data_IF_531236925385
#
_entry.id   IF_531236925385
#
_cell.length_a   1.000
_cell.length_b   1.000
_cell.length_c   1.000
_cell.angle_alpha   90.00
_cell.angle_beta   90.00
_cell.angle_gamma   90.00
#
_symmetry.space_group_name_H-M   'P 1'
#
loop_
_entity.id
_entity.type
_entity.pdbx_description
1 polymer ?
#
# COMPACT_ATOMS: atom_id res chain seq x y z
N UNK A 1 -25.84 -8.11 21.43
CA UNK A 1 -25.37 -6.18 21.48
C UNK A 1 -25.39 -6.48 19.46
N UNK A 2 -26.05 -5.42 19.17
CA UNK A 2 -26.16 -4.95 17.84
C UNK A 2 -24.61 -4.05 17.73
N UNK A 3 -23.63 -4.76 17.03
CA UNK A 3 -22.68 -3.39 16.41
C UNK A 3 -22.76 -3.00 14.65
N UNK A 4 -22.48 -2.00 14.49
CA UNK A 4 -22.35 -1.41 12.89
C UNK A 4 -20.65 -1.60 12.86
N UNK A 5 -20.32 -2.44 12.10
CA UNK A 5 -18.93 -2.98 11.88
C UNK A 5 -18.51 -2.32 10.18
N UNK A 6 -18.10 -0.99 9.91
CA UNK A 6 -17.58 -1.01 8.77
C UNK A 6 -18.58 -0.07 8.20
N UNK A 7 -19.85 -0.32 8.20
CA UNK A 7 -20.83 -0.41 7.25
C UNK A 7 -22.24 -1.42 7.60
N UNK A 8 -21.65 -2.52 8.26
CA UNK A 8 -22.87 -3.54 8.53
C UNK A 8 -23.08 -3.38 9.56
N UNK A 9 -24.61 -3.59 9.70
CA UNK A 9 -24.85 -3.57 11.35
C UNK A 9 -25.65 -5.25 11.57
N UNK A 10 -24.81 -5.91 12.43
CA UNK A 10 -25.17 -7.25 13.01
C UNK A 10 -24.97 -7.56 14.05
N UNK A 11 -25.84 -8.62 14.69
CA UNK A 11 -25.89 -8.95 15.87
C UNK A 11 -24.52 -9.72 16.52
N UNK A 12 -24.10 -9.11 17.75
CA UNK A 12 -22.36 -10.07 17.74
C UNK A 12 -22.72 -10.77 19.54
N UNK A 13 -21.97 -11.90 19.45
CA UNK A 13 -22.17 -12.44 20.73
C UNK A 13 -21.58 -11.93 21.44
N UNK A 14 -21.50 -10.69 22.04
CA UNK A 14 -20.36 -9.99 23.18
C UNK A 14 -20.42 -11.17 24.73
N UNK A 15 -21.21 -11.82 25.08
CA UNK A 15 -21.13 -12.70 26.23
C UNK A 15 -20.05 -13.76 26.14
N UNK A 16 -20.00 -14.07 25.04
CA UNK A 16 -19.29 -15.13 24.83
C UNK A 16 -17.63 -14.57 25.07
N UNK A 17 -17.57 -13.47 24.86
CA UNK A 17 -16.36 -12.77 25.28
C UNK A 17 -15.98 -13.02 26.38
N UNK A 18 -16.80 -13.51 27.57
CA UNK A 18 -16.88 -13.87 28.95
C UNK A 18 -16.27 -14.75 29.20
N UNK A 19 -15.77 -16.14 27.94
CA UNK A 19 -14.72 -17.37 28.33
C UNK A 19 -13.58 -16.85 29.01
N UNK A 20 -12.95 -17.78 30.09
CA UNK A 20 -11.86 -17.29 30.90
C UNK A 20 -10.76 -17.09 30.55
N UNK A 21 -10.78 -17.59 28.80
CA UNK A 21 -9.70 -17.16 27.53
C UNK A 21 -9.28 -16.15 26.73
N UNK A 22 -10.85 -15.47 26.92
CA UNK A 22 -11.12 -14.60 26.36
C UNK A 22 -11.43 -13.20 26.86
N UNK A 23 -11.83 -13.38 28.15
CA UNK A 23 -11.95 -11.82 29.24
C UNK A 23 -10.57 -11.11 29.09
N UNK A 24 -10.10 -11.52 29.05
CA UNK A 24 -8.43 -10.78 29.20
C UNK A 24 -7.73 -9.91 27.45
N UNK A 25 -8.86 -10.16 26.70
CA UNK A 25 -8.64 -9.65 25.49
C UNK A 25 -9.31 -8.20 25.45
N UNK A 26 -8.69 -7.76 24.14
CA UNK A 26 -8.22 -5.95 23.95
C UNK A 26 -9.89 -6.13 23.69
N UNK A 27 -10.66 -7.06 22.97
CA UNK A 27 -11.95 -6.99 22.53
C UNK A 27 -12.83 -6.98 23.17
N UNK A 28 -12.55 -7.95 24.65
CA UNK A 28 -13.32 -8.04 25.56
C UNK A 28 -13.32 -6.89 25.87
N UNK A 29 -12.13 -6.41 26.50
CA UNK A 29 -12.20 -4.84 27.19
C UNK A 29 -13.06 -4.36 26.31
N UNK A 30 -12.87 -4.08 25.73
CA UNK A 30 -13.53 -2.71 24.50
C UNK A 30 -14.64 -2.84 24.54
N UNK A 31 -15.08 -3.97 24.79
CA UNK A 31 -17.17 -4.26 23.98
C UNK A 31 -17.47 -4.07 25.52
N UNK A 32 -16.84 -4.78 26.76
CA UNK A 32 -17.82 -4.70 28.18
C UNK A 32 -17.51 -3.24 28.83
N UNK A 33 -16.40 -2.99 29.00
CA UNK A 33 -16.04 -1.49 30.00
C UNK A 33 -15.94 -0.55 29.21
N UNK A 34 -15.41 -0.21 28.22
CA UNK A 34 -15.66 1.03 27.19
C UNK A 34 -16.44 1.12 25.80
N UNK A 35 -17.98 0.58 25.84
CA UNK A 35 -18.71 0.19 25.09
C UNK A 35 -19.08 1.66 24.28
N UNK A 36 -19.45 2.14 25.37
CA UNK A 36 -19.84 3.70 25.52
C UNK A 36 -18.77 4.66 25.21
N UNK A 37 -17.38 4.14 25.01
CA UNK A 37 -16.73 5.67 24.15
C UNK A 37 -16.39 5.22 23.11
N UNK A 38 -17.14 4.09 21.94
CA UNK A 38 -17.40 3.84 20.67
C UNK A 38 -18.17 4.78 20.16
N UNK A 39 -17.80 5.37 18.82
CA UNK A 39 -18.34 6.56 18.26
C UNK A 39 -19.92 5.27 17.90
N UNK A 40 -21.05 5.99 17.19
CA UNK A 40 -22.30 5.90 17.39
C UNK A 40 -22.62 5.91 15.58
N UNK A 41 -23.46 5.00 15.67
CA UNK A 41 -23.54 5.37 13.53
C UNK A 41 -25.66 5.61 13.82
N UNK A 42 -25.57 5.70 12.87
CA UNK A 42 -27.92 5.79 12.64
C UNK A 42 -28.13 5.82 14.04
N UNK A 43 -28.63 4.83 14.25
CA UNK A 43 -29.95 5.42 15.62
C UNK A 43 -29.15 5.01 16.75
N UNK A 44 -27.96 5.54 16.92
CA UNK A 44 -27.25 5.23 18.03
C UNK A 44 -26.39 4.06 18.45
N UNK A 45 -25.99 2.76 17.32
CA UNK A 45 -25.45 1.87 17.37
C UNK A 45 -24.20 1.97 17.54
N UNK A 46 -23.33 1.16 18.48
CA UNK A 46 -21.93 1.73 18.42
C UNK A 46 -21.04 1.08 17.43
N UNK A 47 -20.26 1.85 16.82
CA UNK A 47 -19.60 1.61 15.32
C UNK A 47 -17.88 1.64 15.93
N UNK A 48 -17.55 0.00 15.01
CA UNK A 48 -15.95 -0.57 15.41
C UNK A 48 -15.55 0.12 13.93
N UNK A 49 -14.64 0.85 13.77
CA UNK A 49 -14.00 1.21 12.26
C UNK A 49 -12.87 0.11 11.80
N UNK A 50 -13.52 -0.86 11.69
CA UNK A 50 -13.17 -2.90 11.55
C UNK A 50 -13.53 -3.30 9.86
N UNK A 51 -13.13 -4.27 9.57
CA UNK A 51 -13.20 -5.34 8.45
C UNK A 51 -14.79 -6.01 9.08
N UNK A 52 -15.50 -5.50 8.65
CA UNK A 52 -17.39 -6.67 8.57
C UNK A 52 -16.95 -8.06 8.49
N UNK A 53 -16.29 -8.38 7.46
CA UNK A 53 -16.03 -9.94 6.82
C UNK A 53 -14.88 -10.78 8.00
N UNK A 54 -13.94 -10.26 9.06
CA UNK A 54 -13.26 -10.57 10.13
C UNK A 54 -15.00 -10.60 11.47
N UNK A 55 -15.81 -9.47 11.53
CA UNK A 55 -16.20 -9.74 12.75
C UNK A 55 -17.68 -10.85 12.54
N UNK A 56 -18.16 -11.15 11.06
CA UNK A 56 -18.81 -11.75 10.48
C UNK A 56 -18.41 -13.33 11.04
N UNK A 57 -17.15 -13.69 10.75
CA UNK A 57 -16.14 -14.85 11.30
C UNK A 57 -16.33 -15.31 12.27
N UNK A 58 -15.86 -13.66 13.41
CA UNK A 58 -15.31 -13.92 14.17
C UNK A 58 -16.99 -14.24 15.63
N UNK A 59 -18.29 -13.43 14.70
CA UNK A 59 -19.32 -13.76 15.66
C UNK A 59 -19.81 -15.28 15.28
N UNK A 60 -19.25 -16.01 13.72
CA UNK A 60 -20.03 -17.62 13.68
C UNK A 60 -19.27 -18.22 14.91
N UNK A 61 -17.62 -17.87 15.03
CA UNK A 61 -16.85 -18.54 16.02
C UNK A 61 -17.28 -18.72 17.28
N UNK A 62 -17.50 -17.41 18.02
CA UNK A 62 -18.38 -17.50 19.50
C UNK A 62 -19.31 -18.05 19.46
N UNK A 63 -20.64 -17.84 18.44
CA UNK A 63 -21.62 -18.51 18.24
C UNK A 63 -21.42 -20.00 19.00
N UNK A 64 -20.41 -20.73 17.98
CA UNK A 64 -20.21 -22.10 18.01
C UNK A 64 -19.17 -22.50 19.34
N UNK A 65 -18.74 -21.31 19.87
CA UNK A 65 -17.92 -21.94 21.19
C UNK A 65 -19.08 -21.74 22.69
N UNK A 66 -20.05 -20.82 22.57
CA UNK A 66 -21.10 -20.48 23.21
C UNK A 66 -21.86 -22.17 23.42
N UNK A 67 -22.27 -22.01 22.14
CA UNK A 67 -22.93 -23.60 22.05
C UNK A 67 -22.05 -25.02 21.50
N UNK A 68 -20.70 -24.51 22.49
CA UNK A 68 -19.98 -26.11 22.68
C UNK A 68 -19.77 -27.07 21.74
N UNK A 69 -19.30 -25.94 19.97
CA UNK A 69 -19.39 -26.71 18.75
C UNK A 69 -17.93 -27.33 18.52
N UNK A 70 -16.91 -25.87 19.41
CA UNK A 70 -15.48 -25.80 18.93
C UNK A 70 -14.82 -25.36 20.43
N UNK A 71 -13.45 -25.67 20.19
CA UNK A 71 -12.09 -24.75 21.55
C UNK A 71 -11.87 -23.87 21.18
N UNK A 72 -11.99 -23.60 22.16
CA UNK A 72 -11.63 -21.70 22.07
C UNK A 72 -10.12 -21.44 21.26
N UNK A 73 -9.17 -22.39 21.27
CA UNK A 73 -8.19 -22.38 20.53
C UNK A 73 -8.50 -22.24 19.37
N UNK A 74 -9.96 -22.70 18.52
CA UNK A 74 -9.78 -22.55 17.32
C UNK A 74 -10.34 -21.18 17.06
N UNK A 75 -10.05 -20.47 18.18
CA UNK A 75 -10.40 -19.09 17.20
C UNK A 75 -9.34 -17.86 17.44
N UNK A 76 -8.46 -18.49 18.68
CA UNK A 76 -7.10 -18.07 19.18
C UNK A 76 -6.41 -17.94 18.18
N UNK A 77 -5.96 -19.11 18.05
CA UNK A 77 -4.96 -20.28 16.49
C UNK A 77 -5.49 -20.48 15.32
N UNK A 78 -6.86 -20.20 15.24
CA UNK A 78 -7.65 -21.13 13.92
C UNK A 78 -7.86 -19.80 12.74
N UNK A 79 -7.59 -18.66 13.16
CA UNK A 79 -7.71 -17.49 12.28
C UNK A 79 -7.32 -17.10 11.14
N UNK A 80 -7.70 -16.89 9.93
CA UNK A 80 -7.88 -16.78 8.76
C UNK A 80 -6.83 -16.01 8.33
N UNK A 81 -5.51 -16.02 7.27
CA UNK A 81 -4.77 -15.15 7.34
C UNK A 81 -5.14 -13.64 6.65
N UNK A 82 -6.24 -13.82 6.37
CA UNK A 82 -6.60 -12.21 6.00
C UNK A 82 -7.44 -11.84 7.33
N UNK A 83 -7.80 -11.92 7.94
CA UNK A 83 -7.79 -11.33 9.03
C UNK A 83 -6.62 -11.43 10.01
N UNK A 84 -5.48 -11.70 9.95
CA UNK A 84 -4.38 -11.03 11.14
C UNK A 84 -4.75 -10.28 11.46
N UNK A 85 -4.61 -9.08 10.95
CA UNK A 85 -4.34 -7.63 11.34
C UNK A 85 -5.64 -7.82 12.24
N UNK A 86 -6.74 -7.72 11.83
CA UNK A 86 -7.54 -7.35 13.34
C UNK A 86 -7.67 -8.28 14.73
N UNK A 87 -7.39 -9.47 13.94
CA UNK A 87 -7.35 -10.61 15.04
C UNK A 87 -6.15 -10.36 16.09
N UNK A 88 -5.27 -10.19 15.49
CA UNK A 88 -4.06 -10.33 16.65
C UNK A 88 -4.11 -8.59 17.08
N UNK A 89 -4.83 -8.24 17.12
CA UNK A 89 -5.22 -6.30 17.93
C UNK A 89 -6.34 -6.67 18.93
N UNK A 90 -7.29 -7.47 18.27
CA UNK A 90 -8.57 -7.59 19.11
C UNK A 90 -8.21 -8.62 20.33
N UNK A 91 -7.71 -9.83 19.95
CA UNK A 91 -7.28 -10.88 20.55
C UNK A 91 -6.36 -10.91 21.92
N UNK A 92 -4.98 -9.68 21.20
CA UNK A 92 -4.34 -9.29 22.21
C UNK A 92 -4.67 -9.44 23.73
N UNK A 93 -3.77 -9.76 24.53
CA UNK A 93 -3.58 -9.72 25.83
C UNK A 93 -3.48 -8.14 26.45
N UNK A 94 -3.89 -8.14 27.48
CA UNK A 94 -4.39 -6.92 28.21
C UNK A 94 -4.32 -7.07 29.55
N UNK A 95 -3.78 -6.34 30.60
CA UNK A 95 -3.77 -6.75 32.54
C UNK A 95 -4.77 -5.70 32.08
N UNK A 96 -5.34 -5.12 31.84
CA UNK A 96 -6.79 -4.62 31.92
C UNK A 96 -8.24 -5.65 32.03
N UNK A 97 -8.50 -5.25 32.79
CA UNK A 97 -9.96 -6.16 33.21
C UNK A 97 -11.36 -5.39 32.64
N UNK A 98 -12.37 -5.83 32.82
CA UNK A 98 -13.71 -5.68 32.36
C UNK A 98 -14.38 -4.69 33.19
N UNK A 99 -14.06 -4.81 34.41
CA UNK A 99 -14.29 -4.07 35.85
C UNK A 99 -13.58 -3.02 35.78
N UNK A 100 -14.17 -1.88 36.00
CA UNK A 100 -12.60 -0.60 35.95
C UNK A 100 -12.23 -1.00 37.55
N UNK A 101 -10.71 -0.44 37.78
CA UNK A 101 -10.05 -0.70 39.21
C UNK A 101 -9.97 0.80 39.17
N UNK A 102 -10.16 1.28 40.41
CA UNK A 102 -9.72 2.87 40.85
C UNK A 102 -8.14 3.07 40.67
N UNK A 103 -7.80 4.17 39.67
CA UNK A 103 -7.01 4.43 39.22
C UNK A 103 -6.25 4.11 37.87
N UNK A 104 -6.88 3.43 36.93
CA UNK A 104 -6.42 2.40 35.77
C UNK A 104 -6.39 3.41 34.91
N UNK A 105 -6.58 4.90 34.90
CA UNK A 105 -6.38 5.93 33.98
C UNK A 105 -5.13 6.16 33.99
N UNK A 106 -4.35 5.82 34.80
CA UNK A 106 -3.13 5.94 35.29
C UNK A 106 -2.01 5.23 35.10
N UNK A 107 -2.20 3.80 34.42
CA UNK A 107 -1.74 2.46 34.85
C UNK A 107 -1.29 2.45 33.35
N UNK A 108 0.25 2.11 33.38
CA UNK A 108 1.12 1.28 32.30
C UNK A 108 -0.17 0.89 30.98
N UNK A 109 -0.76 -0.45 32.07
CA UNK A 109 -2.50 -1.18 31.37
C UNK A 109 -3.05 -0.79 30.36
N UNK A 110 -3.45 0.62 30.92
CA UNK A 110 -4.37 1.69 30.68
C UNK A 110 -3.59 2.35 29.03
N UNK A 111 -2.53 2.61 29.30
CA UNK A 111 -1.39 3.39 28.00
C UNK A 111 -1.56 2.14 26.98
N UNK A 112 -0.90 1.19 27.29
CA UNK A 112 -0.99 -0.21 26.73
C UNK A 112 -1.77 -0.53 25.71
N UNK A 113 -3.30 -0.49 26.31
CA UNK A 113 -4.55 -0.65 25.79
C UNK A 113 -5.11 0.61 24.85
N UNK A 114 -4.74 1.56 25.31
CA UNK A 114 -5.21 2.61 24.60
C UNK A 114 -4.05 2.90 22.92
N UNK A 115 -2.70 2.74 23.11
CA UNK A 115 -1.81 2.81 22.16
C UNK A 115 -2.86 0.86 20.81
N UNK A 116 -3.24 0.14 21.67
CA UNK A 116 -4.18 -0.91 21.24
C UNK A 116 -5.08 -0.19 20.25
N UNK A 117 -5.89 0.21 20.95
CA UNK A 117 -7.22 0.54 21.03
C UNK A 117 -7.93 1.80 20.59
N UNK A 118 -7.32 2.73 21.23
CA UNK A 118 -7.64 4.18 20.87
C UNK A 118 -8.02 4.64 19.52
N UNK A 119 -7.32 3.54 18.27
CA UNK A 119 -7.89 4.20 16.68
C UNK A 119 -9.05 3.56 16.45
N UNK A 120 -10.15 3.00 17.41
CA UNK A 120 -11.34 2.23 17.41
C UNK A 120 -12.35 3.12 18.41
N UNK A 121 -11.73 4.37 19.56
CA UNK A 121 -12.29 5.35 20.24
C UNK A 121 -12.90 6.11 20.22
N UNK A 122 -13.65 7.29 20.39
CA UNK A 122 -14.34 8.37 19.79
C UNK A 122 -12.31 9.30 20.31
N UNK A 123 -12.49 10.03 19.67
CA UNK A 123 -11.43 11.30 20.14
C UNK A 123 -11.86 12.02 21.27
N UNK A 124 -12.95 12.32 21.10
CA UNK A 124 -13.35 13.29 22.25
C UNK A 124 -13.32 12.60 23.78
N UNK A 125 -12.96 11.17 24.15
CA UNK A 125 -12.36 10.75 25.19
C UNK A 125 -11.11 10.76 25.19
N UNK A 126 -10.43 10.31 26.90
CA UNK A 126 -9.17 9.79 26.66
C UNK A 126 -8.26 9.08 26.05
N UNK A 127 -7.49 9.47 25.36
CA UNK A 127 -6.45 8.36 24.62
C UNK A 127 -6.95 8.11 23.21
N UNK A 128 -8.35 8.43 22.98
CA UNK A 128 -9.56 7.73 21.65
C UNK A 128 -8.40 8.51 20.27
N UNK A 129 -8.41 7.76 19.43
CA UNK A 129 -7.92 8.78 18.08
C UNK A 129 -8.67 7.89 17.11
N UNK A 130 -10.01 7.79 17.23
CA UNK A 130 -10.82 6.86 16.15
C UNK A 130 -11.51 8.31 15.26
N UNK A 131 -11.77 9.27 15.96
CA UNK A 131 -12.20 10.04 14.86
C UNK A 131 -13.29 10.40 15.99
N UNK A 132 -14.14 11.30 15.36
CA UNK A 132 -15.32 12.17 15.99
C UNK A 132 -16.61 11.80 15.35
N UNK A 133 -16.15 11.70 13.95
CA UNK A 133 -18.03 11.13 13.32
C UNK A 133 -17.52 10.10 12.70
N UNK A 134 -19.13 8.96 12.09
CA UNK A 134 -19.17 8.37 11.21
C UNK A 134 -19.75 8.06 10.05
N UNK A 135 -18.73 8.53 8.70
CA UNK A 135 -19.32 8.32 7.42
C UNK A 135 -19.53 7.57 6.35
N UNK A 136 -20.80 7.55 5.95
CA UNK A 136 -21.36 6.33 4.74
C UNK A 136 -21.49 6.83 3.42
N UNK A 137 -21.08 5.12 2.73
CA UNK A 137 -21.68 6.11 1.23
C UNK A 137 -22.32 4.48 0.84
N UNK A 138 -23.40 4.64 -0.03
CA UNK A 138 -23.73 3.27 -0.50
C UNK A 138 -23.09 3.07 -1.78
N UNK A 139 -22.76 1.80 -2.11
CA UNK A 139 -22.14 1.07 -3.26
C UNK A 139 -22.61 -0.02 -3.78
N UNK A 140 -23.03 -0.41 -4.40
CA UNK A 140 -24.29 -1.52 -5.26
C UNK A 140 -25.06 -1.37 -3.74
N UNK A 141 -25.68 -0.89 -3.56
CA UNK A 141 -26.96 -1.19 -2.25
C UNK A 141 -26.30 -1.68 -0.82
N UNK A 142 -24.94 -1.38 -0.65
CA UNK A 142 -24.43 -1.75 0.25
C UNK A 142 -23.91 -0.63 1.00
N UNK A 143 -23.98 -0.43 2.29
CA UNK A 143 -23.62 0.80 2.88
C UNK A 143 -22.02 0.40 3.34
N UNK A 144 -21.06 1.15 2.96
CA UNK A 144 -19.69 1.04 3.28
C UNK A 144 -19.50 2.38 4.12
N UNK A 145 -19.30 2.45 6.05
CA UNK A 145 -19.08 3.46 6.92
C UNK A 145 -17.62 3.38 7.33
N UNK A 146 -17.01 4.86 7.28
CA UNK A 146 -15.77 4.77 7.67
C UNK A 146 -15.95 5.91 9.38
N UNK A 147 -14.82 5.79 9.80
CA UNK A 147 -14.82 6.98 11.06
C UNK A 147 -14.18 8.35 9.77
N UNK A 148 -14.21 9.37 10.16
CA UNK A 148 -13.67 10.65 9.46
C UNK A 148 -12.20 10.67 9.59
N UNK A 149 -11.53 10.14 10.71
CA UNK A 149 -10.19 10.13 11.05
C UNK A 149 -9.50 9.25 9.90
N UNK A 150 -9.76 8.07 9.36
CA UNK A 150 -9.97 7.13 8.59
C UNK A 150 -9.48 8.30 7.14
N UNK A 151 -10.35 9.32 6.82
CA UNK A 151 -10.43 9.96 5.85
C UNK A 151 -9.74 11.32 5.79
N UNK A 152 -8.54 11.51 6.92
CA UNK A 152 -8.21 12.70 6.75
C UNK A 152 -6.98 13.04 5.93
N UNK A 153 -6.04 12.42 5.45
CA UNK A 153 -4.89 11.76 4.84
C UNK A 153 -5.21 11.93 3.43
N UNK A 154 -7.19 11.84 3.09
CA UNK A 154 -7.27 11.19 1.52
C UNK A 154 -8.48 11.91 1.44
N UNK A 155 -7.95 13.22 0.87
CA UNK A 155 -9.03 14.04 0.03
C UNK A 155 -10.01 13.77 -0.82
N UNK A 156 -9.75 12.80 -1.59
CA UNK A 156 -10.35 12.15 -2.78
C UNK A 156 -11.32 11.55 -2.51
N UNK A 157 -11.02 10.83 -1.64
CA UNK A 157 -11.56 9.55 -0.70
C UNK A 157 -12.85 10.07 -0.17
N UNK A 158 -12.34 11.12 0.93
CA UNK A 158 -12.81 12.12 1.67
C UNK A 158 -14.53 12.71 1.31
N UNK A 159 -14.06 13.30 0.18
CA UNK A 159 -15.50 14.10 -0.94
C UNK A 159 -16.33 13.21 -1.52
N UNK A 160 -15.75 11.96 -1.41
CA UNK A 160 -16.49 10.45 -1.60
C UNK A 160 -17.47 10.80 -0.50
N UNK A 161 -17.40 10.97 0.77
CA UNK A 161 -18.22 9.92 1.58
C UNK A 161 -19.02 11.74 1.95
N UNK A 162 -18.06 12.67 1.92
CA UNK A 162 -18.63 14.12 2.24
C UNK A 162 -19.91 14.86 1.09
N UNK A 163 -18.68 15.01 0.02
CA UNK A 163 -19.62 15.73 -0.89
C UNK A 163 -20.44 15.07 -2.33
N UNK A 164 -19.51 13.92 -3.08
CA UNK A 164 -19.77 13.54 -3.41
C UNK A 164 -21.62 13.31 -3.85
N UNK A 165 -22.21 13.29 -4.12
CA UNK A 165 -24.17 12.91 -4.03
C UNK A 165 -23.97 11.81 -5.21
N UNK A 166 -23.45 11.67 -5.82
CA UNK A 166 -23.58 10.54 -7.66
C UNK A 166 -23.72 9.17 -6.70
N UNK A 167 -23.75 8.09 -7.36
CA UNK A 167 -23.97 6.91 -7.04
C UNK A 167 -22.24 6.60 -7.49
N UNK A 168 -21.39 5.66 -6.34
CA UNK A 168 -20.46 5.14 -7.18
C UNK A 168 -20.58 4.11 -8.10
N UNK A 169 -20.21 5.10 -9.33
CA UNK A 169 -19.92 4.12 -10.75
C UNK A 169 -18.63 3.79 -10.87
N UNK A 170 -18.45 2.51 -11.66
CA UNK A 170 -17.08 1.86 -12.24
C UNK A 170 -16.23 1.46 -10.87
N UNK A 171 -16.70 1.20 -9.87
CA UNK A 171 -16.09 0.24 -8.31
C UNK A 171 -16.64 -0.51 -7.98
N UNK A 172 -16.52 -1.76 -7.99
CA UNK A 172 -17.57 -2.94 -7.77
C UNK A 172 -17.50 -2.31 -5.86
N UNK A 173 -18.76 -2.48 -4.39
CA UNK A 173 -18.57 -2.95 -3.69
C UNK A 173 -17.50 -3.12 -2.84
N UNK A 174 -17.30 -4.47 -3.57
CA UNK A 174 -16.04 -5.29 -2.97
C UNK A 174 -14.65 -4.21 -2.53
N UNK A 175 -14.46 -4.03 -4.36
CA UNK A 175 -13.30 -2.99 -4.62
C UNK A 175 -13.23 -1.90 -3.56
N UNK A 176 -14.47 -1.05 -3.53
CA UNK A 176 -14.52 0.21 -2.66
C UNK A 176 -14.36 0.20 -1.10
N UNK A 177 -14.83 -1.29 -0.84
CA UNK A 177 -14.46 -1.87 0.98
C UNK A 177 -13.23 -2.17 0.91
N UNK A 178 -12.60 -3.03 0.24
CA UNK A 178 -11.18 -2.95 -0.12
C UNK A 178 -10.22 -1.70 0.24
N UNK A 179 -10.21 -0.64 -0.52
CA UNK A 179 -9.28 0.06 -0.09
C UNK A 179 -9.77 1.43 0.57
N UNK A 180 -10.92 1.10 1.22
CA UNK A 180 -11.30 1.45 2.52
C UNK A 180 -11.02 0.76 3.51
N UNK A 181 -10.80 -0.16 4.00
CA UNK A 181 -10.03 -0.98 4.91
C UNK A 181 -8.50 -1.23 4.41
N UNK A 182 -8.37 -0.53 3.38
CA UNK A 182 -6.50 -0.50 3.04
C UNK A 182 -6.21 0.39 4.16
N UNK A 183 -6.71 1.75 3.74
CA UNK A 183 -6.53 3.13 4.52
C UNK A 183 -6.90 3.04 6.07
N UNK A 184 -8.22 2.38 6.35
CA UNK A 184 -8.10 1.76 7.85
C UNK A 184 -7.04 1.32 8.94
N UNK A 185 -6.30 0.10 8.08
CA UNK A 185 -4.96 -0.70 8.07
C UNK A 185 -3.75 0.63 8.28
N UNK A 186 -4.08 1.32 7.73
CA UNK A 186 -2.73 2.28 7.55
C UNK A 186 -2.85 3.30 8.83
N UNK A 187 -4.57 3.91 9.20
CA UNK A 187 -3.92 4.60 10.22
C UNK A 187 -4.04 3.60 11.37
N UNK A 188 -4.87 2.77 11.70
CA UNK A 188 -4.52 2.07 13.04
C UNK A 188 -3.23 1.49 13.09
N UNK A 189 -2.29 1.49 11.95
CA UNK A 189 -0.92 1.12 12.48
C UNK A 189 -0.10 1.63 11.21
N UNK A 190 -0.04 2.79 11.62
CA UNK A 190 1.00 3.55 10.61
C UNK A 190 2.05 3.39 10.23
N UNK A 191 2.40 2.50 11.57
CA UNK A 191 4.28 2.53 11.92
C UNK A 191 4.70 0.93 11.32
N UNK A 192 3.60 0.21 10.00
CA UNK A 192 3.80 -1.02 9.53
C UNK A 192 3.51 -0.71 8.03
N UNK A 193 4.04 -1.35 7.08
CA UNK A 193 4.37 -1.31 5.33
C UNK A 193 2.95 -2.45 5.41
N UNK A 194 1.33 -1.55 4.95
CA UNK A 194 0.20 -2.10 4.52
C UNK A 194 0.60 -2.47 3.04
N UNK A 195 0.59 -4.27 3.20
CA UNK A 195 0.13 -4.70 1.36
C UNK A 195 -1.36 -4.38 1.26
N UNK A 196 -1.02 -4.16 -0.46
CA UNK A 196 -2.96 -3.67 -0.85
C UNK A 196 -3.44 -4.87 -0.25
N UNK A 197 -5.05 -5.12 -0.29
CA UNK A 197 -5.92 -6.40 -0.44
C UNK A 197 -5.69 -6.95 -1.23
N UNK A 198 -5.53 -8.73 -1.11
CA UNK A 198 -5.64 -9.50 -2.38
C UNK A 198 -6.95 -9.19 -3.06
N UNK A 199 -6.98 -9.10 -4.21
CA UNK A 199 -8.42 -9.30 -4.94
C UNK A 199 -7.90 -10.48 -6.59
N UNK A 200 -9.17 -10.60 -6.86
CA UNK A 200 -9.01 -11.96 -8.18
C UNK A 200 -9.19 -10.99 -9.33
N UNK A 201 -9.63 -9.74 -9.17
CA UNK A 201 -9.44 -8.45 -10.22
C UNK A 201 -8.41 -7.21 -9.36
N UNK A 202 -7.53 -7.55 -9.59
CA UNK A 202 -6.31 -6.78 -9.02
C UNK A 202 -6.11 -5.68 -9.83
N UNK A 203 -6.78 -5.62 -11.24
CA UNK A 203 -6.09 -4.50 -12.01
C UNK A 203 -7.31 -3.57 -11.60
N UNK A 204 -8.67 -3.96 -11.11
CA UNK A 204 -9.59 -2.90 -10.35
C UNK A 204 -9.54 -2.34 -9.74
N UNK A 205 -8.95 -2.87 -8.88
CA UNK A 205 -8.63 -2.44 -7.46
C UNK A 205 -7.43 -1.63 -7.35
N UNK A 206 -6.30 -1.47 -8.35
CA UNK A 206 -5.49 -0.42 -8.57
C UNK A 206 -6.02 0.73 -9.16
N UNK A 207 -6.98 0.67 -10.17
CA UNK A 207 -7.85 1.74 -10.85
C UNK A 207 -8.83 2.52 -9.71
N UNK A 208 -9.66 1.32 -8.67
CA UNK A 208 -9.85 2.26 -7.19
C UNK A 208 -9.16 3.10 -6.61
N UNK A 209 -7.78 2.48 -6.24
CA UNK A 209 -6.74 3.10 -5.63
C UNK A 209 -6.56 4.51 -6.80
N UNK A 210 -6.11 4.30 -7.59
CA UNK A 210 -5.86 5.48 -8.82
C UNK A 210 -6.46 6.71 -8.29
N UNK A 211 -8.34 6.38 -8.94
CA UNK A 211 -9.58 7.05 -9.11
C UNK A 211 -9.74 7.87 -7.72
N UNK A 212 -9.41 7.47 -6.16
CA UNK A 212 -9.34 8.01 -5.45
C UNK A 212 -8.00 8.76 -4.53
N UNK A 213 -6.91 8.51 -5.46
CA UNK A 213 -5.95 9.58 -4.75
C UNK A 213 -4.58 8.74 -4.36
N UNK A 214 -4.94 6.88 -4.31
CA UNK A 214 -4.45 6.08 -3.24
C UNK A 214 -2.91 5.71 -3.77
N UNK A 215 -2.30 6.01 -5.16
CA UNK A 215 -1.43 5.78 -5.86
C UNK A 215 0.09 5.75 -4.64
N UNK A 216 0.11 6.84 -4.29
CA UNK A 216 1.22 6.62 -3.48
C UNK A 216 1.55 5.78 -1.42
N UNK A 217 0.44 5.53 -1.43
CA UNK A 217 0.42 4.58 -0.12
C UNK A 217 0.81 3.31 -0.73
N UNK A 218 -0.16 2.85 -2.10
CA UNK A 218 0.50 1.96 -2.63
C UNK A 218 1.51 1.68 -3.08
N UNK A 219 2.73 2.59 -3.64
CA UNK A 219 3.92 2.73 -3.88
C UNK A 219 4.93 2.90 -2.55
N UNK A 220 4.33 3.36 -1.39
CA UNK A 220 5.19 3.49 -0.65
C UNK A 220 5.44 1.83 0.55
N UNK A 221 3.82 1.61 0.67
CA UNK A 221 3.74 0.11 0.85
C UNK A 221 4.46 -0.87 0.08
N UNK A 222 4.51 -0.58 -1.27
CA UNK A 222 5.34 -1.37 -2.36
C UNK A 222 6.86 -1.91 -2.08
N UNK A 223 7.18 -0.47 -1.33
CA UNK A 223 8.73 -0.69 -1.62
C UNK A 223 9.40 -0.69 0.08
N UNK A 224 8.53 -1.02 1.19
CA UNK A 224 8.48 -0.94 2.45
C UNK A 224 8.91 0.63 3.01
N UNK A 225 8.43 1.34 2.34
CA UNK A 225 8.40 2.55 3.24
C UNK A 225 7.51 3.71 3.87
N UNK A 226 6.62 2.71 4.46
CA UNK A 226 5.31 3.51 4.86
C UNK A 226 5.24 4.53 5.61
N UNK A 227 6.24 4.74 6.22
CA UNK A 227 6.70 6.18 6.78
C UNK A 227 7.12 7.32 5.82
N UNK A 228 7.52 7.15 4.56
CA UNK A 228 7.75 8.17 3.93
C UNK A 228 7.10 8.80 3.23
N UNK A 229 7.52 10.53 2.64
CA UNK A 229 6.66 10.70 1.84
C UNK A 229 6.99 10.38 0.24
N UNK A 230 6.45 10.23 -0.95
CA UNK A 230 7.23 11.07 -2.42
C UNK A 230 6.59 11.96 -2.47
N UNK A 231 7.74 12.31 -3.14
CA UNK A 231 7.29 13.95 -4.10
C UNK A 231 7.96 13.52 -5.52
N UNK A 232 6.93 14.04 -6.17
CA UNK A 232 6.62 13.71 -7.93
C UNK A 232 7.82 14.72 -8.50
N UNK A 233 9.27 14.34 -8.73
CA UNK A 233 10.14 15.27 -9.16
C UNK A 233 10.01 15.11 -10.79
N UNK A 234 9.45 14.24 -11.21
CA UNK A 234 9.25 14.08 -12.83
C UNK A 234 7.94 13.40 -13.59
N UNK A 235 6.94 14.38 -14.26
CA UNK A 235 5.96 13.10 -15.06
C UNK A 235 6.16 13.84 -15.99
N UNK A 236 5.65 12.74 -17.33
CA UNK A 236 5.69 13.43 -18.87
C UNK A 236 4.45 14.10 -18.90
N UNK A 237 3.73 13.59 -18.21
CA UNK A 237 2.31 14.69 -18.47
C UNK A 237 2.36 16.05 -18.39
N UNK A 238 2.97 16.58 -17.48
CA UNK A 238 3.81 17.75 -17.29
C UNK A 238 4.87 18.58 -17.64
N UNK A 239 5.85 17.29 -17.44
CA UNK A 239 7.21 18.10 -17.97
C UNK A 239 7.75 17.39 -19.28
N UNK A 240 8.71 18.08 -20.03
CA UNK A 240 9.10 17.67 -21.47
C UNK A 240 9.84 16.16 -21.09
N UNK A 241 9.80 15.41 -19.95
CA UNK A 241 10.53 14.65 -19.85
C UNK A 241 11.64 14.59 -20.60
N UNK A 242 12.97 15.71 -20.28
CA UNK A 242 14.36 15.77 -20.69
C UNK A 242 15.24 15.07 -20.01
N UNK A 243 16.40 14.75 -20.16
CA UNK A 243 17.12 14.33 -19.51
C UNK A 243 17.93 15.16 -18.25
N UNK A 244 17.75 16.37 -19.06
CA UNK A 244 18.26 17.28 -18.22
C UNK A 244 17.79 18.43 -17.04
N UNK A 245 16.49 18.26 -16.83
CA UNK A 245 15.03 18.40 -16.17
C UNK A 245 15.18 17.50 -14.59
N UNK A 246 15.68 15.82 -15.30
CA UNK A 246 15.63 14.92 -14.28
C UNK A 246 17.12 15.08 -13.51
N UNK A 247 18.02 15.50 -14.54
CA UNK A 247 19.71 15.60 -13.25
C UNK A 247 19.34 16.70 -12.55
N UNK A 248 18.98 17.81 -12.89
CA UNK A 248 18.65 18.80 -12.53
C UNK A 248 17.78 18.83 -11.33
N UNK A 249 16.62 18.33 -11.18
CA UNK A 249 16.03 18.34 -10.00
C UNK A 249 16.52 16.51 -8.78
N UNK A 250 16.99 15.70 -9.50
CA UNK A 250 17.87 14.87 -8.87
C UNK A 250 19.08 15.29 -7.94
N UNK A 251 19.73 16.57 -8.72
CA UNK A 251 21.04 17.14 -7.95
C UNK A 251 20.78 17.42 -6.20
N UNK A 252 22.08 16.44 -5.35
CA UNK A 252 21.73 16.94 -3.78
C UNK A 252 20.76 15.84 -3.09
N UNK A 253 19.80 15.76 -3.42
CA UNK A 253 18.93 14.43 -3.20
C UNK A 253 19.59 13.43 -2.75
N UNK A 254 19.36 13.21 -1.19
CA UNK A 254 20.05 12.07 -1.04
C UNK A 254 19.13 10.57 -0.98
N UNK A 255 17.81 11.47 -0.70
CA UNK A 255 17.00 10.02 -0.91
C UNK A 255 16.56 8.97 -2.36
N UNK A 256 16.14 7.74 -2.21
CA UNK A 256 15.95 6.78 -3.02
C UNK A 256 14.48 7.21 -3.87
N UNK A 257 15.25 7.18 -5.37
CA UNK A 257 14.23 7.34 -5.87
C UNK A 257 13.40 6.25 -6.54
N UNK A 258 12.36 6.43 -7.13
CA UNK A 258 11.09 5.95 -7.27
C UNK A 258 10.65 5.87 -8.43
N UNK A 259 11.25 5.23 -9.90
CA UNK A 259 10.62 4.99 -11.01
C UNK A 259 9.93 4.30 -11.32
N UNK A 260 8.16 5.41 -11.87
CA UNK A 260 6.98 4.36 -12.19
C UNK A 260 6.81 4.43 -13.83
N UNK A 261 6.65 3.13 -14.44
CA UNK A 261 7.19 3.27 -16.26
C UNK A 261 5.88 2.80 -16.70
N UNK A 262 4.73 3.16 -17.37
CA UNK A 262 3.88 2.97 -17.73
C UNK A 262 3.68 2.51 -19.20
N UNK A 263 3.70 1.39 -20.35
CA UNK A 263 3.63 0.99 -21.79
C UNK A 263 2.34 0.89 -22.35
N UNK A 264 1.68 1.05 -23.48
CA UNK A 264 0.66 0.69 -23.84
C UNK A 264 0.98 -0.15 -24.62
N UNK A 265 0.28 -1.55 -24.74
CA UNK A 265 0.28 -2.31 -25.79
C UNK A 265 -1.44 -2.89 -26.30
N UNK A 266 -1.20 -2.81 -27.57
CA UNK A 266 -2.36 -3.11 -28.24
C UNK A 266 -3.80 -3.77 -27.20
N UNK A 267 -3.51 -4.71 -26.51
CA UNK A 267 -4.17 -5.60 -25.53
C UNK A 267 -4.50 -5.20 -23.99
N UNK A 268 -3.33 -4.56 -23.42
CA UNK A 268 -2.90 -4.31 -21.87
C UNK A 268 -2.38 -3.28 -21.77
N UNK A 269 -2.23 -2.71 -20.60
CA UNK A 269 -1.35 -2.05 -19.95
C UNK A 269 -0.57 -2.19 -19.16
N UNK A 270 0.32 -2.32 -19.36
CA UNK A 270 2.01 -2.64 -18.39
C UNK A 270 2.00 -1.71 -17.85
N UNK A 271 2.34 -1.52 -16.36
CA UNK A 271 3.04 -0.96 -15.55
C UNK A 271 3.65 -1.50 -14.43
N UNK A 272 5.14 -0.75 -14.66
CA UNK A 272 6.27 -1.08 -13.49
C UNK A 272 7.06 -0.25 -12.88
N UNK A 273 7.83 -0.28 -11.87
CA UNK A 273 8.34 0.65 -11.16
C UNK A 273 9.83 0.00 -10.94
N UNK A 274 10.79 0.92 -10.60
CA UNK A 274 12.18 0.34 -10.10
C UNK A 274 12.25 1.73 -9.04
N UNK A 275 12.56 0.85 -8.35
CA UNK A 275 13.22 1.57 -6.67
C UNK A 275 14.90 1.87 -6.73
N UNK A 276 15.21 3.05 -6.41
CA UNK A 276 16.81 3.21 -5.90
C UNK A 276 17.00 3.46 -4.70
N UNK A 277 17.34 2.53 -4.14
CA UNK A 277 17.96 3.51 -2.42
C UNK A 277 19.10 3.73 -2.67
N UNK A 278 18.93 4.78 -3.34
CA UNK A 278 20.52 5.87 -3.63
C UNK A 278 20.15 6.93 -3.95
N UNK A 279 21.19 7.97 -4.12
CA UNK A 279 21.12 9.21 -5.19
C UNK A 279 21.16 8.90 -6.56
N UNK A 280 21.14 9.59 -7.47
CA UNK A 280 21.25 9.52 -8.83
C UNK A 280 21.69 10.59 -8.65
N UNK A 281 23.21 10.29 -9.07
CA UNK A 281 25.05 11.23 -9.53
C UNK A 281 25.29 11.43 -10.96
N UNK A 282 24.89 12.47 -11.64
CA UNK A 282 25.42 12.56 -12.85
C UNK A 282 27.15 12.86 -12.76
N UNK A 283 27.71 12.61 -13.74
CA UNK A 283 29.06 13.20 -13.62
C UNK A 283 29.18 14.59 -13.51
N UNK A 284 30.35 14.93 -12.91
CA UNK A 284 30.77 17.04 -13.50
C UNK A 284 31.30 17.39 -15.15
N UNK A 285 31.69 15.99 -15.36
CA UNK A 285 32.14 16.45 -17.42
C UNK A 285 30.59 16.03 -18.19
N UNK A 286 30.21 16.61 -18.61
CA UNK A 286 28.99 16.48 -19.43
C UNK A 286 29.27 15.81 -20.55
N UNK A 287 29.99 15.35 -21.15
CA UNK A 287 30.41 14.25 -21.76
C UNK A 287 30.77 12.54 -21.45
N UNK A 288 30.90 12.68 -19.93
CA UNK A 288 31.37 11.32 -18.98
C UNK A 288 30.12 10.79 -18.75
N UNK A 289 30.21 9.48 -18.15
CA UNK A 289 29.63 8.95 -17.43
C UNK A 289 29.94 8.60 -16.35
N UNK A 290 28.95 8.26 -15.12
CA UNK A 290 29.60 8.10 -14.16
C UNK A 290 28.60 6.53 -13.59
N UNK A 291 28.98 5.83 -13.08
CA UNK A 291 28.45 4.78 -12.38
C UNK A 291 28.61 4.40 -10.66
N UNK A 292 27.69 4.37 -10.06
CA UNK A 292 27.06 4.26 -9.00
C UNK A 292 26.67 2.90 -8.44
N UNK A 293 27.05 2.78 -6.90
CA UNK A 293 26.69 1.07 -6.63
C UNK A 293 25.68 1.25 -5.77
N UNK A 294 24.68 1.16 -5.88
CA UNK A 294 22.96 1.11 -4.88
C UNK A 294 22.16 0.38 -5.24
N UNK A 295 21.51 -0.22 -3.59
CA UNK A 295 20.46 -1.02 -4.10
C UNK A 295 19.23 -0.76 -5.26
N UNK A 296 18.93 -2.00 -5.83
CA UNK A 296 17.93 -1.88 -6.60
C UNK A 296 17.12 -2.58 -6.98
N UNK A 297 16.00 -2.66 -6.66
CA UNK A 297 14.71 -3.23 -6.97
C UNK A 297 13.55 -2.96 -8.02
N UNK A 298 13.13 -4.01 -8.63
CA UNK A 298 12.12 -3.92 -9.69
C UNK A 298 11.04 -4.34 -9.60
N UNK A 299 9.64 -3.75 -9.48
CA UNK A 299 8.12 -3.86 -9.43
C UNK A 299 7.32 -4.09 -10.51
N UNK A 300 6.64 -5.23 -10.77
CA UNK A 300 5.30 -5.46 -11.74
C UNK A 300 4.18 -5.38 -11.18
N UNK A 301 3.66 -3.73 -11.49
CA UNK A 301 2.57 -3.32 -11.10
C UNK A 301 0.76 -3.67 -11.22
N UNK A 302 1.09 -4.09 -12.92
CA UNK A 302 0.34 -4.44 -13.45
C UNK A 302 1.01 -5.19 -15.02
N UNK A 303 0.30 -5.91 -15.95
CA UNK A 303 0.46 -6.54 -16.68
C UNK A 303 1.21 -7.81 -16.71
N UNK A 304 2.52 -7.81 -16.64
CA UNK A 304 3.46 -8.75 -16.88
C UNK A 304 3.28 -10.07 -16.29
N UNK A 305 2.50 -10.54 -14.96
CA UNK A 305 1.72 -11.18 -14.66
C UNK A 305 0.63 -11.60 -14.25
N UNK A 306 -0.10 -12.13 -13.69
CA UNK A 306 -1.61 -12.75 -13.48
C UNK A 306 -1.89 -11.97 -12.43
N UNK A 307 -3.12 -11.18 -12.44
CA UNK A 307 -3.89 -9.95 -11.55
C UNK A 307 -3.72 -10.86 -10.12
N UNK A 308 -4.04 -12.57 -10.25
CA UNK A 308 -4.12 -12.84 -8.67
C UNK A 308 -3.05 -12.67 -7.98
N UNK A 309 -1.81 -12.64 -8.74
CA UNK A 309 -0.23 -12.45 -8.14
C UNK A 309 -0.47 -10.89 -7.19
N UNK A 310 -1.04 -9.73 -7.89
CA UNK A 310 -0.62 -8.59 -6.96
C UNK A 310 0.38 -7.78 -7.54
N UNK A 311 0.89 -7.05 -6.91
CA UNK A 311 2.23 -6.23 -7.34
C UNK A 311 3.46 -7.30 -6.77
N UNK A 312 4.20 -7.53 -8.20
CA UNK A 312 5.50 -8.62 -7.95
C UNK A 312 6.67 -7.86 -7.72
N UNK A 313 7.68 -8.34 -6.64
CA UNK A 313 8.77 -7.89 -6.15
C UNK A 313 9.62 -8.54 -7.36
N UNK A 314 10.90 -8.09 -7.84
CA UNK A 314 11.69 -9.02 -8.61
C UNK A 314 13.52 -8.88 -7.88
N UNK A 315 13.59 -9.48 -7.57
CA UNK A 315 15.28 -9.34 -6.79
C UNK A 315 15.95 -9.14 -7.80
N UNK A 316 17.07 -7.63 -7.52
CA UNK A 316 18.15 -7.75 -8.69
C UNK A 316 19.40 -8.23 -7.78
N UNK A 317 20.37 -9.18 -8.41
CA UNK A 317 21.45 -9.83 -8.33
C UNK A 317 22.52 -8.75 -7.52
N UNK A 318 23.16 -8.83 -6.64
CA UNK A 318 24.14 -7.86 -6.04
C UNK A 318 24.89 -7.44 -6.30
N UNK A 319 25.53 -8.12 -7.47
CA UNK A 319 26.95 -7.46 -7.95
C UNK A 319 26.20 -7.02 -9.85
N UNK A 320 24.89 -6.72 -9.49
CA UNK A 320 24.64 -6.18 -10.49
C UNK A 320 23.13 -4.92 -10.19
N UNK A 321 23.50 -4.38 -8.88
CA UNK A 321 23.08 -3.81 -8.00
C UNK A 321 23.78 -1.81 -8.49
N UNK A 322 23.80 -1.70 -9.47
CA UNK A 322 24.51 -0.06 -9.83
C UNK A 322 23.37 0.88 -11.01
N UNK A 323 23.80 1.97 -10.89
CA UNK A 323 22.96 3.03 -12.12
C UNK A 323 24.51 3.83 -12.37
N UNK A 324 24.03 3.85 -13.85
CA UNK A 324 25.16 4.30 -14.56
C UNK A 324 24.36 5.89 -15.05
N UNK A 325 24.49 6.92 -15.48
CA UNK A 325 24.06 8.50 -15.16
C UNK A 325 24.95 9.11 -16.40
N UNK A 326 24.44 9.41 -17.39
CA UNK A 326 25.23 10.29 -18.82
C UNK A 326 25.87 11.32 -18.38
N UNK A 327 26.40 12.24 -18.83
CA UNK A 327 26.51 14.03 -18.31
C UNK A 327 25.66 14.35 -19.58
N UNK A 328 25.22 15.41 -19.44
CA UNK A 328 24.26 16.07 -20.12
C UNK A 328 23.96 15.79 -21.90
N UNK A 329 25.60 16.27 -21.85
CA UNK A 329 26.31 16.02 -23.60
C UNK A 329 26.50 14.73 -23.96
N UNK A 330 26.52 13.65 -22.51
CA UNK A 330 26.72 12.25 -23.05
C UNK A 330 26.04 11.38 -23.35
N UNK A 331 26.62 10.10 -23.29
CA UNK A 331 25.72 8.63 -22.84
C UNK A 331 26.19 7.74 -22.50
N UNK A 332 25.51 7.11 -21.65
CA UNK A 332 26.16 5.95 -21.27
C UNK A 332 26.22 4.94 -22.32
N UNK A 333 27.26 3.66 -22.07
CA UNK A 333 27.79 3.01 -23.08
C UNK A 333 27.15 1.67 -22.97
N UNK A 334 26.81 0.78 -24.03
CA UNK A 334 26.56 -0.76 -23.77
C UNK A 334 27.89 -1.35 -23.43
N UNK A 335 28.10 -2.88 -23.31
CA UNK A 335 29.12 -3.97 -23.22
C UNK A 335 29.86 -3.66 -24.53
N UNK A 336 29.51 -3.36 -25.36
CA UNK A 336 30.40 -2.76 -27.07
C UNK A 336 31.38 -1.39 -26.74
N UNK A 337 31.26 -0.86 -25.83
CA UNK A 337 31.27 0.93 -25.83
C UNK A 337 30.66 1.38 -26.26
N UNK A 338 29.42 1.64 -27.22
CA UNK A 338 28.42 1.76 -28.05
C UNK A 338 27.75 3.01 -27.52
N UNK A 339 27.04 4.12 -27.58
CA UNK A 339 26.69 5.15 -26.97
C UNK A 339 24.45 4.72 -27.08
N UNK A 340 24.27 4.12 -25.90
CA UNK A 340 23.01 3.55 -26.18
C UNK A 340 22.03 4.45 -25.13
N UNK A 341 22.43 5.35 -24.09
CA UNK A 341 21.13 5.57 -23.51
C UNK A 341 21.85 7.01 -22.41
N UNK A 342 20.77 7.34 -21.58
CA UNK A 342 21.01 8.52 -20.33
C UNK A 342 21.27 7.71 -19.54
N UNK A 343 20.27 6.71 -19.09
CA UNK A 343 20.35 6.38 -17.86
C UNK A 343 20.43 4.58 -17.57
N UNK A 344 21.25 4.17 -16.88
CA UNK A 344 21.35 2.25 -17.29
C UNK A 344 21.17 1.93 -15.99
N UNK A 345 20.18 1.02 -15.12
CA UNK A 345 19.79 1.03 -14.54
C UNK A 345 20.09 -0.47 -14.31
N UNK A 346 20.73 -1.14 -13.05
CA UNK A 346 20.70 -3.12 -12.66
C UNK A 346 21.27 -3.31 -14.04
N UNK A 347 22.56 -3.00 -14.43
CA UNK A 347 23.81 -4.01 -15.70
C UNK A 347 22.59 -3.81 -16.87
N UNK A 348 21.79 -2.81 -17.12
CA UNK A 348 21.30 -2.24 -18.08
C UNK A 348 19.73 -3.42 -18.58
N UNK A 349 19.21 -3.74 -17.42
CA UNK A 349 17.78 -3.90 -17.08
C UNK A 349 16.84 -3.18 -17.33
N UNK A 350 17.53 -1.92 -17.05
CA UNK A 350 16.66 -1.07 -17.63
C UNK A 350 17.45 0.29 -17.87
N UNK A 351 16.94 1.01 -19.53
CA UNK A 351 17.61 1.67 -19.99
C UNK A 351 16.50 2.98 -19.80
N UNK A 352 16.82 4.35 -20.12
CA UNK A 352 15.93 5.17 -20.45
C UNK A 352 16.94 6.08 -21.52
N UNK A 353 15.74 7.04 -21.94
CA UNK A 353 16.77 7.96 -23.34
C UNK A 353 17.20 6.40 -24.51
N UNK A 354 16.88 5.47 -24.53
CA UNK A 354 17.03 4.21 -25.13
C UNK A 354 17.01 5.00 -26.99
N UNK A 355 18.09 4.65 -27.18
CA UNK A 355 18.21 4.08 -28.43
C UNK A 355 19.15 3.55 -29.85
N UNK A 356 18.83 3.22 -30.71
CA UNK A 356 19.94 2.33 -31.18
C UNK A 356 21.09 2.83 -32.35
N UNK A 357 20.89 3.97 -32.75
CA UNK A 357 21.88 5.13 -32.94
C UNK A 357 22.84 5.72 -32.55
N UNK A 358 22.68 5.74 -30.96
CA UNK A 358 22.80 6.82 -29.90
C UNK A 358 21.48 7.24 -29.09
N UNK A 359 21.50 7.85 -27.96
CA UNK A 359 20.68 8.11 -26.99
C UNK A 359 19.42 8.90 -27.47
N UNK A 360 18.08 8.86 -27.35
CA UNK A 360 17.32 9.39 -27.34
C UNK A 360 17.07 10.96 -26.90
N UNK A 361 16.52 11.81 -27.76
CA UNK A 361 16.01 13.35 -27.35
C UNK A 361 15.55 13.33 -26.04
N UNK A 362 15.05 12.02 -25.34
CA UNK A 362 13.95 12.32 -23.99
C UNK A 362 14.23 11.22 -23.40
N UNK A 363 13.79 11.12 -22.05
CA UNK A 363 13.70 9.56 -21.17
C UNK A 363 12.66 8.90 -22.10
N UNK A 364 11.94 8.94 -22.52
CA UNK A 364 10.88 8.26 -23.05
C UNK A 364 11.07 6.87 -23.63
N UNK A 365 11.77 6.75 -24.59
CA UNK A 365 12.49 5.48 -25.24
C UNK A 365 13.02 4.54 -24.00
N UNK A 366 12.66 3.74 -24.01
CA UNK A 366 12.98 2.89 -22.90
C UNK A 366 13.80 1.98 -23.36
N UNK A 367 14.09 0.74 -22.83
CA UNK A 367 14.60 -0.91 -22.95
C UNK A 367 14.32 -1.48 -21.61
N UNK A 368 13.84 -2.19 -21.60
CA UNK A 368 13.66 -3.32 -20.13
C UNK A 368 13.34 -4.59 -20.69
N UNK A 369 14.15 -5.43 -19.93
CA UNK A 369 14.48 -6.80 -19.50
C UNK A 369 14.60 -7.10 -18.35
N UNK A 370 14.76 -8.54 -18.22
CA UNK A 370 14.98 -9.56 -16.73
C UNK A 370 15.66 -10.67 -17.31
N UNK A 371 16.63 -11.21 -16.89
CA UNK A 371 17.15 -12.73 -17.18
C UNK A 371 15.84 -13.77 -16.60
N UNK A 372 16.05 -14.86 -17.52
CA UNK A 372 15.04 -15.61 -17.30
C UNK A 372 14.71 -16.59 -15.45
N UNK A 373 16.11 -16.34 -14.64
CA UNK A 373 16.41 -16.86 -13.50
C UNK A 373 15.96 -16.19 -12.75
N UNK A 374 15.87 -14.82 -12.86
CA UNK A 374 15.30 -13.90 -12.16
C UNK A 374 13.47 -13.43 -11.46
N UNK A 375 12.91 -14.01 -12.22
CA UNK A 375 11.36 -14.64 -12.26
C UNK A 375 11.18 -15.08 -10.98
N UNK A 376 10.22 -14.14 -9.80
CA UNK A 376 10.33 -14.88 -8.76
C UNK A 376 9.44 -16.12 -8.80
N UNK A 377 9.93 -17.71 -7.97
CA UNK A 377 9.32 -18.53 -7.85
C UNK A 377 8.04 -18.08 -7.17
N UNK A 378 6.70 -19.29 -8.13
CA UNK A 378 5.63 -19.57 -7.35
C UNK A 378 4.56 -18.14 -7.92
N UNK A 379 5.38 -17.36 -9.10
CA UNK A 379 4.48 -16.08 -9.74
C UNK A 379 4.03 -16.63 -11.35
N UNK A 380 2.91 -16.26 -11.75
CA UNK A 380 2.64 -16.74 -13.21
C UNK A 380 3.13 -15.66 -14.32
N UNK A 381 4.40 -15.51 -14.58
CA UNK A 381 4.51 -14.61 -15.55
C UNK A 381 3.91 -14.63 -16.90
N UNK A 382 2.97 -13.46 -16.96
CA UNK A 382 2.13 -13.91 -18.64
C UNK A 382 3.20 -12.89 -20.02
N UNK A 383 3.84 -12.54 -19.46
CA UNK A 383 4.44 -11.95 -20.82
C UNK A 383 5.82 -12.84 -21.55
N UNK A 384 6.10 -12.18 -22.73
CA UNK A 384 6.94 -13.05 -24.05
C UNK A 384 8.27 -13.09 -23.62
N UNK A 385 8.87 -13.99 -23.71
CA UNK A 385 10.89 -14.28 -23.95
C UNK A 385 11.08 -13.77 -25.10
N UNK A 386 11.95 -12.76 -25.37
CA UNK A 386 12.71 -12.34 -26.28
C UNK A 386 14.17 -12.93 -26.05
N UNK A 387 15.03 -13.79 -27.47
CA UNK A 387 16.38 -14.36 -26.82
C UNK A 387 16.35 -14.59 -25.33
N UNK A 388 15.17 -15.14 -25.20
CA UNK A 388 15.53 -15.86 -23.41
C UNK A 388 15.30 -14.79 -22.36
N UNK A 389 15.03 -13.59 -22.25
CA UNK A 389 14.88 -12.79 -21.40
C UNK A 389 13.19 -12.32 -21.46
N UNK A 390 13.05 -12.33 -20.29
CA UNK A 390 11.57 -11.22 -19.95
C UNK A 390 11.78 -10.03 -20.00
N UNK A 391 10.30 -9.45 -19.45
CA UNK A 391 9.84 -8.14 -19.81
C UNK A 391 8.74 -7.92 -18.84
N UNK A 392 9.22 -6.97 -18.11
CA UNK A 392 8.44 -5.99 -17.26
C UNK A 392 7.01 -5.19 -18.68
N UNK A 393 7.83 -4.57 -19.24
CA UNK A 393 7.18 -3.94 -19.66
C UNK A 393 6.41 -4.66 -21.25
N UNK A 394 5.50 -4.14 -22.21
CA UNK A 394 4.66 -5.36 -23.21
C UNK A 394 6.00 -5.71 -24.63
N UNK A 395 7.53 -5.09 -24.35
CA UNK A 395 7.86 -4.92 -25.74
C UNK A 395 9.55 -4.90 -24.39
N UNK A 396 10.21 -5.76 -25.09
CA UNK A 396 11.80 -4.90 -24.41
C UNK A 396 12.02 -3.76 -24.91
N UNK A 397 11.92 -3.21 -26.19
CA UNK A 397 11.72 -2.18 -26.54
C UNK A 397 11.23 -1.36 -26.54
N UNK A 398 10.87 0.10 -26.13
CA UNK A 398 9.29 0.57 -26.41
C UNK A 398 9.36 2.20 -26.12
N UNK A 399 8.51 3.02 -26.40
CA UNK A 399 7.97 4.38 -25.74
C UNK A 399 7.66 4.27 -24.95
N UNK A 400 7.52 4.98 -23.33
CA UNK A 400 6.94 4.91 -22.45
C UNK A 400 5.51 5.68 -22.34
N UNK A 401 4.25 5.17 -22.29
CA UNK A 401 3.56 6.40 -22.40
C UNK A 401 3.08 7.02 -21.14
N UNK A 402 3.24 6.80 -19.98
CA UNK A 402 3.62 7.93 -18.70
C UNK A 402 4.54 7.20 -18.46
N UNK A 403 5.82 7.91 -16.98
CA UNK A 403 6.67 8.13 -16.60
C UNK A 403 6.37 8.85 -15.23
N UNK A 404 6.55 8.58 -14.48
CA UNK A 404 6.60 9.55 -12.96
C UNK A 404 8.04 9.06 -12.23
N UNK A 405 8.63 10.27 -11.91
CA UNK A 405 10.11 9.88 -11.11
C UNK A 405 9.52 10.92 -9.95
N UNK A 406 9.76 9.93 -8.36
CA UNK A 406 9.26 10.63 -6.85
C UNK A 406 11.05 10.33 -6.30
N UNK A 407 11.43 11.43 -5.25
CA UNK A 407 11.76 11.10 -4.96
C UNK A 407 11.49 10.67 -3.05
N UNK A 408 11.99 10.00 -2.46
CA UNK A 408 11.53 9.83 -1.07
C UNK A 408 12.24 10.38 0.32
N UNK A 409 11.04 11.45 0.54
CA UNK A 409 11.65 12.10 1.89
C UNK A 409 11.10 11.20 3.16
N UNK A 410 11.73 11.58 4.04
CA UNK A 410 12.01 11.37 5.65
C UNK A 410 10.69 11.59 5.54
N UNK A 411 9.83 11.02 6.71
CA UNK A 411 8.55 11.63 7.43
C UNK A 411 9.82 12.93 8.76
N UNK A 412 9.07 13.90 8.74
CA UNK A 412 9.80 14.75 9.48
C UNK A 412 9.66 14.08 11.16
N UNK A 413 10.33 13.40 11.40
CA UNK A 413 10.11 13.29 12.51
C UNK A 413 9.87 13.90 13.79
N UNK A 414 7.98 14.07 14.00
CA UNK A 414 7.56 14.65 15.42
C UNK A 414 8.94 14.84 16.56
N UNK A 415 9.75 15.26 16.75
CA UNK A 415 10.85 15.79 17.94
C UNK A 415 9.92 16.28 18.88
#
# INVERSE_FOLDING_TARGET
MLLDIGGTVMTFPRDSLLHDELKGTCLAVLLHRFGDWLLTHGNGTPFVDADPDYFKWLSVKLRYLRDNRIDVKEICEGCPPAFAFYHNRFLAKTDLTIEPQTGDHKSAAFDGFMAAMGAFIDSSVAGGTGGSEVLSVFVEGRSVATADATLDDFDTLKKRFTEYRGPVVHVSADHFYKIVDYIRRIRIAPDAARPLPTSSSFDELLYACEMYGLMEQVYLSMIGKSHSHIKCILRNSYDDCEFETLVQRADGLQGGLLFVIECEHKTRRHRFACHIDGPLIAPSDPKAELRTTCPVTFYSISGAFEGGDGIVQIAVPSNKQWVNVAGTEGAVKNDKGEPTGKVCIANGRLWLGHGKDGPAGDLRRCQQWLERGELPDGKTYRGDFHDGDATLAATVSFTCADMEIYTLQASEGSG
#
